data_IF_363134483116
#
_entry.id   IF_363134483116
#
_cell.length_a   1.000
_cell.length_b   1.000
_cell.length_c   1.000
_cell.angle_alpha   90.00
_cell.angle_beta   90.00
_cell.angle_gamma   90.00
#
_symmetry.space_group_name_H-M   'P 1'
#
loop_
_entity.id
_entity.type
_entity.pdbx_description
1 polymer ?
#
# COMPACT_ATOMS: atom_id res chain seq x y z
N UNK A 1 5.13 -11.63 9.10
CA UNK A 1 3.44 -11.07 8.85
C UNK A 1 2.95 -12.36 9.49
N UNK A 2 1.67 -11.90 10.02
CA UNK A 2 0.63 -12.88 10.35
C UNK A 2 -0.64 -12.67 9.38
N UNK A 3 -1.18 -13.83 9.09
CA UNK A 3 -2.56 -13.91 7.58
C UNK A 3 -3.26 -14.41 8.56
N UNK A 4 -4.61 -14.28 8.89
CA UNK A 4 -5.52 -14.26 9.14
C UNK A 4 -6.74 -15.54 8.16
N UNK A 5 -7.10 -16.34 8.48
CA UNK A 5 -7.12 -16.95 7.60
C UNK A 5 -9.17 -16.97 7.88
N UNK A 6 -9.86 -16.98 6.67
CA UNK A 6 -11.59 -17.12 6.69
C UNK A 6 -11.76 -17.29 4.74
N UNK A 7 -11.43 -18.89 4.68
CA UNK A 7 -11.60 -19.49 3.22
C UNK A 7 -13.09 -19.31 2.75
N UNK A 8 -13.35 -18.47 2.04
CA UNK A 8 -14.51 -18.74 0.95
C UNK A 8 -14.80 -20.20 0.30
N UNK A 9 -15.89 -20.37 0.36
CA UNK A 9 -16.47 -21.71 -0.20
C UNK A 9 -17.11 -21.21 -1.41
N UNK A 10 -16.83 -19.88 -2.06
CA UNK A 10 -17.55 -19.63 -2.98
C UNK A 10 -16.62 -18.41 -3.87
N UNK A 11 -17.22 -18.07 -5.29
CA UNK A 11 -16.89 -16.72 -5.61
C UNK A 11 -15.18 -17.22 -6.15
N UNK A 12 -14.45 -18.11 -6.92
CA UNK A 12 -13.82 -18.52 -7.52
C UNK A 12 -13.73 -19.90 -8.50
N UNK A 13 -12.53 -19.41 -9.00
CA UNK A 13 -12.57 -20.62 -9.86
C UNK A 13 -11.02 -21.43 -9.19
N UNK A 14 -11.10 -22.77 -9.66
CA UNK A 14 -10.23 -23.93 -9.68
C UNK A 14 -8.70 -23.03 -10.61
N UNK A 15 -7.73 -23.25 -9.87
CA UNK A 15 -6.29 -22.59 -10.55
C UNK A 15 -4.84 -23.26 -9.76
N UNK A 16 -3.67 -23.20 -10.12
CA UNK A 16 -3.05 -23.54 -9.58
C UNK A 16 -2.08 -22.30 -9.09
N UNK A 17 -0.95 -22.31 -8.40
CA UNK A 17 0.15 -21.31 -8.37
C UNK A 17 0.93 -20.39 -9.16
N UNK A 18 1.14 -21.43 -10.71
CA UNK A 18 2.15 -21.04 -11.58
C UNK A 18 1.12 -20.08 -12.48
N UNK A 19 -0.10 -19.96 -12.21
CA UNK A 19 -0.77 -18.88 -12.89
C UNK A 19 -0.06 -17.27 -12.50
N UNK A 20 0.67 -17.35 -11.38
CA UNK A 20 0.47 -15.83 -10.83
C UNK A 20 1.60 -15.36 -11.79
N UNK A 21 1.03 -13.96 -12.22
CA UNK A 21 2.31 -13.07 -13.02
C UNK A 21 1.81 -11.67 -12.30
N UNK A 22 0.92 -11.54 -12.08
CA UNK A 22 0.66 -10.10 -11.29
C UNK A 22 0.10 -10.08 -10.11
N UNK A 23 0.12 -8.73 -9.49
CA UNK A 23 -0.80 -8.42 -8.49
C UNK A 23 -1.34 -6.89 -8.22
N UNK A 24 -2.95 -7.40 -8.11
CA UNK A 24 -3.48 -6.44 -8.29
C UNK A 24 -3.97 -5.15 -7.62
N UNK A 25 -3.58 -3.75 -6.92
CA UNK A 25 -4.28 -4.16 -6.09
C UNK A 25 -5.39 -2.71 -6.06
N UNK A 26 -6.52 -3.14 -4.86
CA UNK A 26 -7.58 -2.93 -4.76
C UNK A 26 -7.97 -1.50 -3.56
N UNK A 27 -9.22 -1.48 -3.44
CA UNK A 27 -9.82 -0.81 -2.88
C UNK A 27 -11.22 -1.39 -2.71
N UNK A 28 -11.77 -1.44 -0.96
CA UNK A 28 -12.80 -2.06 -0.50
C UNK A 28 -14.22 -1.20 -1.27
N UNK A 29 -14.34 0.66 -1.17
CA UNK A 29 -14.77 0.91 -1.80
C UNK A 29 -16.53 0.85 -0.85
N UNK A 30 -15.93 0.27 0.41
CA UNK A 30 -16.98 0.25 1.63
C UNK A 30 -16.25 0.48 3.11
N UNK A 31 -17.04 0.62 4.03
CA UNK A 31 -16.55 1.24 5.30
C UNK A 31 -16.37 -0.19 5.99
N UNK A 32 -16.67 -0.92 5.70
CA UNK A 32 -16.21 -2.52 6.55
C UNK A 32 -14.87 -2.85 6.61
N UNK A 33 -14.53 -3.47 7.90
CA UNK A 33 -13.08 -3.88 8.15
C UNK A 33 -12.68 -5.40 7.50
N UNK A 34 -11.08 -6.04 7.04
CA UNK A 34 -11.17 -6.67 6.60
C UNK A 34 -11.92 -8.24 6.99
N UNK A 35 -11.99 -8.44 8.01
CA UNK A 35 -12.66 -9.75 8.53
C UNK A 35 -14.63 -9.73 7.75
N UNK A 36 -14.68 -8.46 8.37
CA UNK A 36 -16.12 -8.13 7.91
C UNK A 36 -16.44 -8.93 5.82
N UNK A 37 -15.36 -8.24 5.03
CA UNK A 37 -15.34 -8.53 3.84
C UNK A 37 -15.31 -10.11 3.75
N UNK A 38 -14.11 -10.60 4.61
CA UNK A 38 -14.53 -11.93 4.12
C UNK A 38 -15.58 -12.52 4.85
N UNK A 39 -16.16 -12.21 5.46
CA UNK A 39 -17.61 -12.67 5.68
C UNK A 39 -18.58 -12.92 4.62
N UNK A 40 -18.25 -11.22 4.18
CA UNK A 40 -19.62 -11.08 3.09
C UNK A 40 -19.34 -11.79 1.86
N UNK A 41 -18.12 -12.10 1.28
CA UNK A 41 -17.89 -13.03 0.23
C UNK A 41 -17.85 -14.54 0.62
N UNK A 42 -17.37 -14.36 1.85
CA UNK A 42 -17.59 -16.21 2.11
C UNK A 42 -18.84 -16.49 2.48
N UNK A 43 -19.89 -16.29 2.65
CA UNK A 43 -21.27 -15.81 3.21
C UNK A 43 -22.46 -16.18 1.68
N UNK A 44 -21.99 -16.54 0.58
CA UNK A 44 -22.53 -16.88 -0.48
C UNK A 44 -21.75 -16.67 -2.01
N UNK A 45 -23.09 -16.98 -2.67
CA UNK A 45 -22.73 -15.99 -4.46
C UNK A 45 -22.62 -14.25 -4.12
N UNK A 46 -21.50 -13.92 -4.78
CA UNK A 46 -21.55 -11.97 -4.80
C UNK A 46 -21.23 -11.71 -6.12
N UNK A 47 -20.87 -12.65 -7.15
CA UNK A 47 -20.12 -13.03 -8.47
C UNK A 47 -18.59 -11.65 -8.40
N UNK A 48 -18.52 -11.92 -6.88
CA UNK A 48 -16.84 -10.97 -6.40
C UNK A 48 -16.21 -11.89 -5.69
N UNK A 49 -14.78 -11.25 -5.42
CA UNK A 49 -14.10 -11.83 -4.07
C UNK A 49 -12.72 -11.31 -4.61
N UNK A 50 -11.81 -11.11 -3.74
CA UNK A 50 -10.61 -11.21 -3.62
C UNK A 50 -9.83 -12.00 -2.53
N UNK A 51 -8.13 -12.14 -2.97
CA UNK A 51 -7.57 -13.50 -2.03
C UNK A 51 -7.34 -12.96 -0.92
N UNK A 52 -7.21 -11.29 -0.94
CA UNK A 52 -6.37 -10.91 0.44
C UNK A 52 -7.32 -9.76 0.83
N UNK A 53 -7.46 -8.99 1.89
CA UNK A 53 -8.27 -8.20 2.62
C UNK A 53 -7.32 -6.99 3.66
N UNK A 54 -6.85 -5.99 3.42
CA UNK A 54 -5.96 -5.45 4.49
C UNK A 54 -6.77 -4.38 5.09
N UNK A 55 -6.90 -4.81 6.74
CA UNK A 55 -7.78 -4.30 7.50
C UNK A 55 -7.03 -2.11 8.10
N UNK A 56 -7.78 -2.09 8.61
CA UNK A 56 -7.31 -0.50 8.75
C UNK A 56 -6.52 -0.38 10.16
N UNK A 57 -6.70 -1.51 11.09
CA UNK A 57 -4.77 -1.60 11.90
C UNK A 57 -3.64 -2.27 11.51
N UNK A 58 -4.01 -2.39 9.92
CA UNK A 58 -2.82 -3.98 9.54
C UNK A 58 -3.15 -5.02 10.09
N UNK A 59 -4.39 -5.54 10.14
CA UNK A 59 -4.72 -6.64 10.22
C UNK A 59 -4.72 -7.20 8.56
N UNK A 60 -4.08 -8.76 8.25
CA UNK A 60 -4.10 -9.49 6.82
C UNK A 60 -5.40 -10.67 7.17
N UNK A 61 -6.11 -10.86 6.52
CA UNK A 61 -7.13 -11.18 5.83
C UNK A 61 -6.75 -12.36 4.87
N UNK A 62 -6.72 -13.93 4.38
CA UNK A 62 -7.35 -14.46 3.50
C UNK A 62 -8.25 -14.94 3.61
N UNK A 63 -8.82 -14.58 1.68
CA UNK A 63 -10.62 -14.87 1.61
C UNK A 63 -10.74 -16.04 0.71
N UNK A 64 -9.68 -15.68 -0.09
CA UNK A 64 -9.21 -16.90 -1.54
C UNK A 64 -7.83 -17.69 -1.41
N UNK A 65 -7.72 -18.80 -1.78
CA UNK A 65 -6.59 -19.65 -1.53
C UNK A 65 -5.96 -18.96 -2.65
N UNK A 66 -4.50 -19.01 -2.86
CA UNK A 66 -3.23 -18.35 -3.57
C UNK A 66 -3.77 -19.09 -4.95
N UNK A 67 -3.78 -20.65 -5.03
CA UNK A 67 -3.91 -21.19 -5.81
C UNK A 67 -5.13 -21.09 -7.06
N UNK A 68 -6.18 -20.52 -6.08
CA UNK A 68 -7.11 -20.50 -6.72
C UNK A 68 -7.48 -18.76 -7.78
N UNK A 69 -8.60 -18.94 -8.53
CA UNK A 69 -8.56 -17.55 -9.21
C UNK A 69 -9.77 -16.82 -8.72
N UNK A 70 -9.31 -15.62 -7.80
CA UNK A 70 -10.79 -14.86 -7.23
C UNK A 70 -11.45 -14.05 -8.62
N UNK A 71 -12.46 -13.59 -8.37
CA UNK A 71 -12.59 -12.54 -9.29
C UNK A 71 -13.00 -11.26 -8.44
N UNK A 72 -11.84 -10.63 -8.99
CA UNK A 72 -11.57 -9.23 -8.28
C UNK A 72 -11.38 -8.08 -9.70
N UNK A 73 -10.79 -8.41 -10.87
CA UNK A 73 -11.00 -7.30 -12.04
C UNK A 73 -11.23 -7.82 -13.40
N UNK A 74 -12.12 -8.61 -13.61
CA UNK A 74 -13.63 -9.06 -14.61
C UNK A 74 -14.10 -7.86 -15.05
N UNK A 75 -13.84 -7.94 -16.60
CA UNK A 75 -14.54 -7.00 -17.26
C UNK A 75 -14.46 -7.08 -18.55
N UNK A 76 -15.70 -6.28 -18.69
CA UNK A 76 -16.63 -6.81 -20.80
C UNK A 76 -15.58 -5.96 -21.52
N UNK A 77 -14.52 -5.01 -21.29
CA UNK A 77 -12.91 -4.80 -21.86
C UNK A 77 -12.20 -4.38 -20.77
N UNK A 78 -10.74 -4.29 -21.48
CA UNK A 78 -9.79 -4.21 -20.64
C UNK A 78 -8.64 -3.53 -21.07
N UNK A 79 -8.46 -2.49 -20.28
CA UNK A 79 -7.09 -1.37 -20.84
C UNK A 79 -5.69 -2.14 -20.92
N UNK A 80 -5.26 -3.12 -19.81
CA UNK A 80 -4.41 -3.76 -19.73
C UNK A 80 -4.10 -4.79 -21.07
N UNK A 81 -3.22 -5.35 -21.77
CA UNK A 81 -2.95 -6.17 -22.46
C UNK A 81 -3.03 -7.84 -21.92
N UNK A 82 -2.22 -7.97 -20.92
CA UNK A 82 -2.50 -9.66 -20.31
C UNK A 82 -3.25 -9.75 -19.08
N UNK A 83 -3.07 -8.77 -17.95
CA UNK A 83 -3.63 -8.92 -16.68
C UNK A 83 -5.25 -9.32 -16.53
N UNK A 84 -5.65 -10.57 -16.06
CA UNK A 84 -7.22 -10.56 -15.70
C UNK A 84 -7.03 -11.78 -14.43
N UNK A 85 -8.45 -11.90 -13.90
CA UNK A 85 -8.58 -12.37 -12.70
C UNK A 85 -7.58 -14.19 -12.82
N UNK A 86 -7.67 -14.41 -14.12
CA UNK A 86 -6.61 -16.14 -14.20
C UNK A 86 -5.41 -15.88 -13.89
N UNK A 87 -4.76 -14.75 -14.00
CA UNK A 87 -3.22 -14.53 -13.58
C UNK A 87 -2.55 -13.63 -12.78
N UNK A 88 -3.75 -13.42 -12.06
CA UNK A 88 -3.31 -12.42 -10.93
C UNK A 88 -3.74 -12.85 -9.25
N UNK A 89 -3.13 -12.19 -8.28
CA UNK A 89 -3.60 -12.06 -7.04
C UNK A 89 -4.19 -10.69 -7.04
N UNK A 90 -5.80 -10.67 -6.27
CA UNK A 90 -6.27 -9.61 -6.23
C UNK A 90 -5.87 -8.78 -3.85
N UNK A 91 -5.49 -7.84 -3.94
CA UNK A 91 -5.11 -7.55 -2.62
C UNK A 91 -6.32 -6.30 -2.53
N UNK A 92 -7.61 -6.41 -1.51
CA UNK A 92 -8.52 -5.57 -1.61
C UNK A 92 -7.57 -4.16 0.30
N UNK A 93 -7.51 -3.41 -0.07
CA UNK A 93 -7.06 -2.40 1.20
C UNK A 93 -8.91 -2.03 1.70
N UNK A 94 -8.79 -2.18 3.14
CA UNK A 94 -10.03 -1.10 3.65
C UNK A 94 -9.53 0.35 3.82
N UNK A 95 -10.76 1.05 3.52
CA UNK A 95 -10.49 2.14 2.97
C UNK A 95 -11.94 2.76 4.07
N UNK A 96 -11.07 4.50 4.57
CA UNK A 96 -12.06 5.31 5.68
C UNK A 96 -12.37 6.52 4.31
N UNK A 97 -13.44 7.22 4.95
CA UNK A 97 -14.08 8.14 3.75
C UNK A 97 -13.96 9.36 4.52
N UNK A 98 -13.87 10.51 4.64
CA UNK A 98 -13.99 11.86 5.32
C UNK A 98 -15.62 12.68 5.28
N UNK A 99 -16.48 11.98 4.04
CA UNK A 99 -17.45 12.72 4.17
C UNK A 99 -18.61 11.31 3.84
N UNK A 100 -19.27 10.69 4.89
CA UNK A 100 -19.82 9.27 4.69
C UNK A 100 -21.56 9.65 4.44
N UNK A 101 -21.85 10.84 4.14
CA UNK A 101 -23.37 11.32 3.29
C UNK A 101 -23.15 10.74 2.15
N UNK A 102 -21.95 10.61 1.30
CA UNK A 102 -21.73 9.95 -0.07
C UNK A 102 -20.93 9.36 0.33
N UNK A 103 -21.56 7.74 -0.52
CA UNK A 103 -20.34 7.02 -0.88
C UNK A 103 -20.13 6.53 -2.26
N UNK A 104 -20.08 7.63 -3.46
CA UNK A 104 -19.90 7.77 -4.69
C UNK A 104 -18.21 7.42 -5.09
N UNK A 105 -17.85 6.26 -5.97
CA UNK A 105 -16.67 5.64 -6.13
C UNK A 105 -15.78 6.46 -6.37
N UNK A 106 -16.44 7.91 -7.59
CA UNK A 106 -15.78 9.18 -7.59
C UNK A 106 -15.55 10.21 -6.79
N UNK A 107 -15.91 9.89 -5.62
CA UNK A 107 -15.47 11.18 -4.63
C UNK A 107 -14.29 10.99 -4.19
N UNK A 108 -13.54 12.37 -3.98
CA UNK A 108 -12.02 12.31 -3.62
C UNK A 108 -11.14 12.48 -2.47
N UNK A 109 -12.43 11.60 -1.47
CA UNK A 109 -12.45 12.46 0.07
C UNK A 109 -12.14 10.58 0.67
N UNK A 110 -11.95 10.04 0.07
CA UNK A 110 -11.41 8.18 0.53
C UNK A 110 -10.05 8.07 0.91
N UNK A 111 -9.80 7.49 1.89
CA UNK A 111 -8.32 7.75 2.19
C UNK A 111 -7.63 6.26 2.75
N UNK A 112 -6.57 5.87 2.94
CA UNK A 112 -6.49 4.53 3.43
C UNK A 112 -5.48 5.33 5.10
N UNK A 113 -5.51 4.46 5.82
CA UNK A 113 -4.98 4.50 6.89
C UNK A 113 -3.35 4.22 7.09
N UNK A 114 -2.70 4.62 8.00
CA UNK A 114 -1.11 4.56 7.52
C UNK A 114 -1.06 2.80 7.75
N UNK A 115 -1.49 2.24 8.65
CA UNK A 115 -1.48 0.56 8.99
C UNK A 115 -1.89 -0.01 7.95
N UNK A 116 -2.74 0.24 7.14
CA UNK A 116 -3.66 -0.38 6.01
C UNK A 116 -2.03 -0.25 4.83
N UNK A 117 -1.47 0.98 4.86
CA UNK A 117 -0.83 0.80 3.89
C UNK A 117 0.96 0.06 4.13
N UNK A 118 0.87 0.01 5.27
CA UNK A 118 1.97 -0.50 5.47
C UNK A 118 1.58 -2.23 5.53
N UNK A 119 0.97 -2.56 6.28
CA UNK A 119 0.60 -3.69 5.91
C UNK A 119 0.39 -4.00 4.34
N UNK A 120 -0.68 -3.41 3.45
CA UNK A 120 -0.48 -4.03 2.10
C UNK A 120 0.96 -3.72 1.45
N UNK A 121 1.37 -2.92 1.58
CA UNK A 121 2.98 -2.76 1.14
C UNK A 121 4.22 -4.13 1.77
N UNK A 122 3.91 -4.90 3.15
CA UNK A 122 4.19 -6.06 3.21
C UNK A 122 3.94 -7.19 2.97
N UNK A 123 2.51 -7.36 2.62
CA UNK A 123 1.94 -8.37 2.40
C UNK A 123 2.35 -8.53 0.67
N UNK A 124 2.46 -7.00 -0.60
CA UNK A 124 2.78 -7.28 -1.43
C UNK A 124 4.44 -7.49 -1.51
N UNK A 125 4.89 -7.32 -0.86
CA UNK A 125 6.98 -7.47 -1.05
C UNK A 125 6.40 -8.93 -0.77
N UNK A 126 5.91 -9.63 0.40
CA UNK A 126 6.13 -11.02 0.53
C UNK A 126 5.72 -12.04 -1.02
N UNK A 127 4.11 -11.58 -1.30
CA UNK A 127 3.70 -12.38 -2.32
C UNK A 127 4.69 -11.90 -3.74
N UNK A 128 5.50 -10.78 -3.87
CA UNK A 128 6.07 -11.04 -5.16
C UNK A 128 7.03 -11.95 -5.11
N UNK A 129 7.69 -11.91 -3.64
CA UNK A 129 9.04 -12.72 -3.04
C UNK A 129 8.65 -14.17 -3.51
N UNK A 130 7.57 -14.83 -2.67
CA UNK A 130 6.83 -16.00 -3.01
C UNK A 130 6.79 -16.64 -4.58
N UNK A 131 6.02 -15.74 -5.64
CA UNK A 131 5.73 -15.84 -6.77
C UNK A 131 6.46 -15.41 -7.65
N UNK A 132 7.87 -14.89 -7.44
CA UNK A 132 8.58 -14.18 -8.63
C UNK A 132 7.78 -12.77 -9.14
N UNK A 133 6.72 -12.69 -8.75
CA UNK A 133 5.73 -11.07 -9.38
C UNK A 133 6.66 -9.99 -9.30
N UNK A 134 7.20 -9.37 -10.74
CA UNK A 134 7.90 -8.34 -10.77
C UNK A 134 7.34 -7.02 -9.87
N UNK A 135 8.45 -6.12 -9.61
CA UNK A 135 7.32 -4.73 -8.59
C UNK A 135 6.49 -4.16 -10.10
N UNK A 136 7.21 -4.23 -11.54
CA UNK A 136 6.57 -3.80 -12.75
C UNK A 136 5.08 -4.50 -13.01
N UNK A 137 4.97 -5.58 -12.09
CA UNK A 137 3.93 -6.44 -12.10
C UNK A 137 2.90 -6.38 -11.17
N UNK A 138 2.83 -5.40 -10.25
CA UNK A 138 2.21 -4.59 -9.24
C UNK A 138 1.19 -3.82 -9.95
N UNK A 139 -0.12 -3.78 -9.75
CA UNK A 139 -0.67 -2.99 -10.62
C UNK A 139 -2.20 -2.23 -10.01
N UNK A 140 -2.76 -1.26 -10.29
CA UNK A 140 -4.49 -1.22 -9.64
C UNK A 140 -5.13 -1.92 -10.58
N UNK A 141 -6.45 -2.06 -10.37
CA UNK A 141 -7.11 -2.34 -11.11
C UNK A 141 -7.70 -1.20 -12.49
N UNK A 142 -7.50 0.24 -11.70
CA UNK A 142 -7.77 1.12 -12.86
C UNK A 142 -6.80 1.09 -13.69
N UNK A 143 -5.38 0.26 -14.00
CA UNK A 143 -4.70 -0.18 -15.05
C UNK A 143 -5.02 -1.33 -15.66
N UNK A 144 -5.35 -2.37 -15.15
CA UNK A 144 -6.16 -3.45 -15.82
C UNK A 144 -7.39 -2.94 -16.58
N UNK A 145 -8.65 -2.01 -16.18
CA UNK A 145 -9.87 -1.68 -16.44
C UNK A 145 -10.14 -0.51 -16.86
N UNK A 146 -9.61 0.24 -16.47
CA UNK A 146 -9.51 1.77 -16.18
C UNK A 146 -11.04 2.13 -15.16
N UNK A 147 -11.50 1.17 -14.44
CA UNK A 147 -12.45 1.65 -13.22
C UNK A 147 -11.17 2.32 -12.16
N UNK A 148 -12.15 3.57 -11.40
CA UNK A 148 -11.92 4.21 -10.71
C UNK A 148 -11.08 3.07 -9.38
N UNK A 149 -10.30 2.20 -9.07
CA UNK A 149 -10.13 1.63 -7.92
C UNK A 149 -8.34 0.89 -8.15
N UNK A 150 -7.48 1.45 -7.05
CA UNK A 150 -7.97 1.72 -5.82
C UNK A 150 -8.15 3.46 -5.79
N UNK A 151 -9.47 4.23 -5.49
CA UNK A 151 -9.39 5.35 -5.50
C UNK A 151 -8.61 6.01 -5.13
N UNK A 152 -8.24 6.27 -3.72
CA UNK A 152 -6.58 6.92 -3.13
C UNK A 152 -6.09 6.75 -4.39
N UNK A 153 -5.28 5.88 -4.81
CA UNK A 153 -4.27 5.49 -5.59
C UNK A 153 -4.33 6.60 -7.50
N UNK A 154 -5.67 6.47 -7.55
CA UNK A 154 -5.51 6.88 -8.84
C UNK A 154 -5.64 8.32 -8.75
N UNK A 155 -6.97 9.02 -7.97
CA UNK A 155 -6.67 10.60 -7.90
C UNK A 155 -5.73 11.03 -7.23
N UNK A 156 -4.65 10.31 -6.10
CA UNK A 156 -3.57 10.81 -5.28
C UNK A 156 -4.02 11.98 -4.47
N UNK A 157 -5.13 12.23 -3.75
CA UNK A 157 -5.42 13.22 -3.18
C UNK A 157 -5.56 12.94 -1.33
N UNK A 158 -4.64 12.24 -1.08
CA UNK A 158 -4.57 11.45 0.02
C UNK A 158 -2.82 11.87 0.65
N UNK A 159 -2.76 11.45 1.79
CA UNK A 159 -1.10 11.31 2.03
C UNK A 159 -0.67 9.92 1.72
N UNK A 160 -1.26 9.67 1.20
CA UNK A 160 -0.90 8.20 0.16
C UNK A 160 -1.16 8.10 -1.25
N UNK A 161 -0.02 8.00 -1.97
CA UNK A 161 0.54 7.81 -3.33
C UNK A 161 0.41 6.48 -3.85
N UNK A 162 0.31 6.32 -5.33
CA UNK A 162 0.63 5.16 -5.85
C UNK A 162 1.82 5.56 -5.60
N UNK A 163 2.84 6.09 -6.21
CA UNK A 163 3.95 6.49 -6.38
C UNK A 163 5.02 6.15 -5.22
N UNK A 164 4.45 6.57 -3.99
CA UNK A 164 5.15 5.86 -2.50
C UNK A 164 4.60 4.08 -2.60
N UNK A 165 3.45 3.78 -2.66
CA UNK A 165 3.17 2.69 -2.49
C UNK A 165 4.42 1.64 -3.05
N UNK A 166 4.38 1.87 -4.30
CA UNK A 166 5.47 1.70 -5.90
C UNK A 166 6.65 1.85 -4.66
N UNK A 167 7.62 2.56 -4.52
CA UNK A 167 8.33 2.83 -4.04
C UNK A 167 8.54 1.54 -2.47
N UNK A 168 7.39 1.76 -1.77
CA UNK A 168 7.49 0.80 -0.47
C UNK A 168 7.94 -0.76 -1.29
N UNK A 169 7.13 -1.40 -1.97
CA UNK A 169 7.66 -2.41 -2.67
C UNK A 169 8.65 -2.86 -3.37
N UNK A 170 9.04 -1.50 -3.90
CA UNK A 170 10.61 -1.47 -4.69
C UNK A 170 11.94 -1.78 -4.06
N UNK A 171 11.62 -1.73 -2.47
CA UNK A 171 12.59 -1.31 -1.79
C UNK A 171 13.22 -0.13 -1.56
N UNK A 172 13.11 0.49 -2.11
CA UNK A 172 13.73 1.94 -2.50
C UNK A 172 13.42 2.85 -1.51
N UNK A 173 14.57 3.79 -0.75
CA UNK A 173 14.15 3.92 0.37
C UNK A 173 12.86 4.89 0.22
N UNK A 174 12.59 5.44 0.97
CA UNK A 174 11.49 6.91 0.98
C UNK A 174 12.40 8.27 0.63
N UNK A 175 12.20 8.62 -0.02
CA UNK A 175 12.81 10.06 -0.74
C UNK A 175 11.86 10.82 0.01
N UNK A 176 12.10 11.94 0.86
CA UNK A 176 11.80 12.96 2.14
C UNK A 176 10.69 13.89 1.33
N UNK A 177 9.60 14.15 1.48
CA UNK A 177 8.18 14.86 0.90
C UNK A 177 8.50 16.33 1.04
N UNK A 178 9.48 17.08 1.68
CA UNK A 178 9.56 18.68 1.53
C UNK A 178 10.82 19.00 2.79
N UNK A 179 10.28 19.89 3.04
CA UNK A 179 11.15 20.78 4.34
C UNK A 179 12.88 20.29 4.49
N UNK A 180 13.26 20.52 5.26
CA UNK A 180 14.94 20.12 5.84
C UNK A 180 15.19 18.36 5.03
N UNK A 181 14.18 17.86 5.73
CA UNK A 181 14.49 16.54 4.56
C UNK A 181 14.37 16.53 3.75
N UNK A 182 14.17 17.21 2.64
CA UNK A 182 14.22 16.93 1.35
C UNK A 182 15.46 17.52 0.99
N UNK A 183 15.90 18.74 1.65
CA UNK A 183 17.23 19.52 1.56
C UNK A 183 18.40 18.68 1.71
N UNK A 184 18.57 18.04 3.00
CA UNK A 184 19.34 16.91 3.61
C UNK A 184 19.39 15.90 2.43
N UNK A 185 18.45 15.14 2.21
CA UNK A 185 18.59 13.90 1.15
C UNK A 185 19.39 14.17 -0.08
N UNK A 186 18.56 15.56 -0.76
CA UNK A 186 19.59 16.08 -2.09
C UNK A 186 20.57 16.63 -1.97
N UNK A 187 21.41 17.05 -0.71
CA UNK A 187 22.49 17.11 -0.83
C UNK A 187 23.30 16.41 -0.37
N UNK A 188 23.19 15.22 0.52
CA UNK A 188 23.84 13.76 0.56
C UNK A 188 23.68 13.09 -0.76
N UNK A 189 22.59 12.92 -1.47
CA UNK A 189 22.77 12.31 -2.76
C UNK A 189 23.43 12.78 -3.71
N UNK A 190 23.37 13.77 -3.91
CA UNK A 190 24.70 14.87 -4.77
C UNK A 190 26.15 14.59 -4.45
N UNK A 191 26.30 14.36 -2.96
CA UNK A 191 27.57 13.72 -2.53
C UNK A 191 28.09 12.49 -2.81
N UNK A 192 27.32 11.50 -3.87
CA UNK A 192 27.31 10.24 -4.21
C UNK A 192 26.80 8.91 -3.90
N UNK A 193 26.41 9.43 -2.16
CA UNK A 193 25.81 8.75 -1.31
C UNK A 193 24.27 8.04 -1.79
N UNK A 194 24.21 6.65 -1.37
CA UNK A 194 23.23 5.79 -1.95
C UNK A 194 22.13 6.09 -1.24
N UNK A 195 20.45 5.64 -1.53
CA UNK A 195 19.53 6.08 -0.66
C UNK A 195 19.34 5.16 0.39
N UNK A 196 20.07 4.26 0.44
CA UNK A 196 19.99 3.06 1.98
C UNK A 196 21.02 4.33 2.90
N UNK A 197 22.36 4.46 2.55
CA UNK A 197 23.11 5.42 3.14
C UNK A 197 22.49 6.77 3.97
N UNK A 198 21.96 7.52 2.71
CA UNK A 198 21.37 8.47 3.21
C UNK A 198 20.05 8.36 3.97
N UNK A 199 19.01 7.67 3.86
CA UNK A 199 18.33 7.19 5.23
C UNK A 199 18.72 6.80 5.93
N UNK A 200 19.69 6.36 6.51
CA UNK A 200 20.69 5.81 7.40
C UNK A 200 20.94 6.95 8.19
N UNK A 201 21.73 8.22 7.81
CA UNK A 201 21.81 8.96 7.96
C UNK A 201 20.77 9.43 8.60
N UNK A 202 20.10 10.17 8.18
CA UNK A 202 18.78 10.46 7.81
C UNK A 202 18.06 10.23 9.48
N UNK A 203 18.32 9.01 9.53
CA UNK A 203 17.32 8.28 11.06
C UNK A 203 18.20 8.89 12.20
N UNK A 204 19.44 8.58 12.03
CA UNK A 204 20.13 9.68 13.31
C UNK A 204 19.76 11.06 13.43
N UNK A 205 20.01 11.87 12.23
CA UNK A 205 19.86 13.54 12.59
C UNK A 205 18.57 13.92 13.46
N UNK A 206 17.25 12.72 12.25
CA UNK A 206 15.99 13.28 12.92
C UNK A 206 15.52 12.65 14.19
N UNK A 207 16.60 11.36 15.06
CA UNK A 207 16.31 11.31 16.21
C UNK A 207 16.99 12.26 17.24
N UNK A 208 18.23 12.49 16.58
CA UNK A 208 19.15 13.48 17.18
C UNK A 208 18.33 15.60 17.41
N UNK A 209 17.78 15.51 16.10
CA UNK A 209 17.37 17.16 16.28
C UNK A 209 16.20 17.33 15.20
N UNK A 210 15.53 16.27 14.93
CA UNK A 210 14.19 16.41 14.48
C UNK A 210 14.28 16.54 13.26
N UNK A 211 15.79 16.71 12.48
CA UNK A 211 15.90 17.39 11.09
C UNK A 211 15.93 18.95 11.25
N UNK A 212 16.18 19.59 12.81
CA UNK A 212 15.80 21.31 12.61
C UNK A 212 17.32 21.77 12.73
N UNK A 213 17.92 21.95 11.54
CA UNK A 213 18.91 23.05 11.54
C UNK A 213 19.62 23.76 13.01
N UNK A 214 18.68 24.50 13.74
CA UNK A 214 19.35 25.21 14.30
C UNK A 214 19.01 24.32 16.00
N UNK A 215 18.84 23.11 16.03
CA UNK A 215 18.41 22.55 17.31
C UNK A 215 19.21 21.36 18.11
N UNK A 216 20.03 21.56 19.03
CA UNK A 216 20.83 20.58 19.55
C UNK A 216 20.07 19.37 19.71
N UNK A 217 20.64 18.17 19.90
CA UNK A 217 20.54 16.89 20.18
C UNK A 217 18.88 16.94 21.15
N UNK A 218 18.00 16.76 20.53
CA UNK A 218 16.81 16.57 21.26
C UNK A 218 16.83 16.21 23.24
N UNK A 219 18.00 15.29 23.44
CA UNK A 219 17.82 15.18 25.01
C UNK A 219 18.26 16.13 25.68
N UNK A 220 19.12 17.25 25.40
CA UNK A 220 20.02 18.19 26.03
C UNK A 220 19.76 19.29 25.51
N UNK A 221 19.13 19.69 24.50
CA UNK A 221 18.18 20.94 24.40
C UNK A 221 18.31 21.94 25.00
N UNK A 222 16.92 21.46 26.02
CA UNK A 222 16.68 22.25 27.01
C UNK A 222 17.01 22.38 28.40
N UNK A 223 18.40 21.30 28.49
CA UNK A 223 19.27 21.20 29.09
C UNK A 223 20.19 22.67 29.47
N UNK A 224 21.24 22.61 28.22
CA UNK A 224 22.43 22.93 28.23
C UNK A 224 21.43 24.51 28.02
N UNK A 225 20.58 24.56 27.33
CA UNK A 225 19.65 26.31 27.16
C UNK A 225 20.44 26.73 26.52
N UNK A 226 20.86 26.23 24.90
CA UNK A 226 21.51 26.46 23.98
C UNK A 226 21.26 26.14 22.47
N UNK A 227 21.26 26.44 21.39
CA UNK A 227 21.26 25.96 20.22
C UNK A 227 22.25 25.73 19.44
N UNK A 228 22.41 24.97 18.46
CA UNK A 228 23.61 24.99 17.67
C UNK A 228 23.75 26.86 17.17
N UNK A 229 22.59 27.54 16.83
CA UNK A 229 23.06 28.93 16.40
C UNK A 229 23.56 29.97 17.54
N UNK A 230 23.67 29.07 19.23
CA UNK A 230 24.43 29.74 19.51
C UNK A 230 26.17 29.31 20.04
N UNK A 231 26.61 28.48 19.12
CA UNK A 231 27.95 28.02 19.00
C UNK A 231 28.78 28.53 17.71
#
# INVERSE_FOLDING_TARGET
>A
MNINRKISKYNFNKGSVSRIKYIVIHYVGALGGAEDNCRYYGGGNRNASAHYFVGFNGEVWQCVEDANIAWHCGASSYKHAECRNANSIGIEMCVRKKNTKSMGATDKDWYFEDATVEAAAELTRYLMNKYGVPASHVIRHYDVTGKICPNPYVYNTSAHTWDEFKRKISGQAETPQGGNEKTIWNFLTGKGLNAYAVAGIMGNLYAESGLMPNNLQNTYNNKLGKTDAEY
#
